data_IF_851599688296
#
_entry.id   IF_851599688296
#
_cell.length_a   1.000
_cell.length_b   1.000
_cell.length_c   1.000
_cell.angle_alpha   90.00
_cell.angle_beta   90.00
_cell.angle_gamma   90.00
#
_symmetry.space_group_name_H-M   'P 1'
#
loop_
_entity.id
_entity.type
_entity.pdbx_description
1 polymer ?
#
# COMPACT_ATOMS: atom_id res chain seq x y z
N UNK A 1 -8.74 -8.52 18.30
CA UNK A 1 -8.61 -7.20 18.30
C UNK A 1 -8.66 -6.70 17.12
N UNK A 2 -9.18 -4.81 17.21
CA UNK A 2 -9.30 -4.71 16.34
C UNK A 2 -8.09 -3.54 15.88
N UNK A 3 -8.49 -3.30 14.56
CA UNK A 3 -7.15 -2.53 14.41
C UNK A 3 -7.14 -0.99 14.32
N UNK A 4 -8.01 -0.44 14.83
CA UNK A 4 -8.29 0.75 15.13
C UNK A 4 -7.92 0.90 16.66
N UNK A 5 -8.29 -0.27 17.74
CA UNK A 5 -7.62 0.16 18.39
C UNK A 5 -6.07 0.11 18.89
N UNK A 6 -5.29 -0.82 17.51
CA UNK A 6 -3.73 -0.74 17.91
C UNK A 6 -3.08 0.77 17.59
N UNK A 7 -4.05 1.36 16.26
CA UNK A 7 -3.96 2.62 16.03
C UNK A 7 -3.94 3.43 16.74
N UNK A 8 -4.97 3.63 17.63
CA UNK A 8 -4.95 4.39 19.07
C UNK A 8 -4.15 4.22 20.26
N UNK A 9 -3.60 3.02 20.65
CA UNK A 9 -2.60 2.64 21.14
C UNK A 9 -1.13 3.26 20.73
N UNK A 10 -1.57 3.63 19.34
CA UNK A 10 0.23 3.79 18.84
C UNK A 10 0.00 5.75 19.07
N UNK A 11 -0.72 6.00 19.58
CA UNK A 11 -1.16 7.93 19.60
C UNK A 11 -1.32 8.50 17.97
N UNK A 12 -1.91 7.79 17.17
CA UNK A 12 -2.72 8.29 15.99
C UNK A 12 -3.90 8.40 16.13
N UNK A 13 -4.56 9.51 15.71
CA UNK A 13 -5.66 9.07 15.17
C UNK A 13 -6.40 8.51 14.19
N UNK A 14 -7.30 7.68 14.27
CA UNK A 14 -8.01 6.95 13.69
C UNK A 14 -9.13 7.83 12.28
N UNK A 15 -9.13 8.95 12.49
CA UNK A 15 -9.92 9.93 11.68
C UNK A 15 -8.55 10.31 10.49
N UNK A 16 -7.21 10.10 11.00
CA UNK A 16 -6.09 10.32 9.78
C UNK A 16 -5.63 9.59 9.30
N UNK A 17 -6.14 7.85 9.43
CA UNK A 17 -5.44 6.97 9.34
C UNK A 17 -6.35 6.25 7.96
N UNK A 18 -6.01 6.04 6.91
CA UNK A 18 -6.49 5.19 6.25
C UNK A 18 -6.37 3.48 5.80
N UNK A 19 -6.96 2.83 5.57
CA UNK A 19 -6.59 1.40 5.10
C UNK A 19 -6.32 0.92 3.69
N UNK A 20 -5.16 0.42 3.12
CA UNK A 20 -5.06 0.06 2.14
C UNK A 20 -5.32 -1.84 1.83
N UNK A 21 -6.43 -2.40 1.56
CA UNK A 21 -6.37 -3.71 1.31
C UNK A 21 -5.64 -3.69 -0.53
N UNK A 22 -4.56 -4.18 -0.53
CA UNK A 22 -3.78 -4.40 -1.66
C UNK A 22 -3.83 -5.82 -2.41
N UNK A 23 -4.92 -6.22 -2.96
CA UNK A 23 -5.13 -7.41 -4.14
C UNK A 23 -4.42 -7.43 -5.37
N UNK A 24 -3.41 -6.70 -5.69
CA UNK A 24 -3.03 -6.08 -7.13
C UNK A 24 -2.98 -7.35 -7.97
N UNK A 25 -3.45 -7.88 -8.91
CA UNK A 25 -3.55 -8.69 -9.40
C UNK A 25 -2.17 -9.36 -10.38
N UNK A 26 -1.22 -8.52 -10.87
CA UNK A 26 -0.07 -9.10 -11.19
C UNK A 26 0.77 -9.11 -10.35
N UNK A 27 0.73 -8.74 -9.44
CA UNK A 27 1.55 -8.93 -7.88
C UNK A 27 1.28 -9.90 -6.91
N UNK A 28 0.08 -10.10 -7.32
CA UNK A 28 -0.56 -11.12 -5.82
C UNK A 28 0.41 -11.48 -5.20
N UNK A 29 1.05 -12.67 -5.63
CA UNK A 29 1.84 -13.90 -4.66
C UNK A 29 3.45 -13.29 -4.62
N UNK A 30 3.59 -11.90 -5.34
CA UNK A 30 4.88 -10.98 -5.33
C UNK A 30 5.23 -9.63 -3.89
N UNK A 31 4.15 -9.63 -4.25
CA UNK A 31 3.57 -8.04 -3.21
C UNK A 31 4.30 -8.20 -1.59
N UNK A 32 3.87 -9.43 -0.96
CA UNK A 32 4.82 -9.29 0.33
C UNK A 32 6.40 -9.50 -0.30
N UNK A 33 6.57 -10.22 -0.71
CA UNK A 33 7.89 -10.49 -1.40
C UNK A 33 8.92 -9.52 -1.42
N UNK A 34 8.34 -7.92 -2.25
CA UNK A 34 8.76 -7.12 -2.89
C UNK A 34 8.63 -6.10 -1.58
N UNK A 35 7.81 -6.26 -0.53
CA UNK A 35 7.45 -5.00 0.59
C UNK A 35 9.11 -5.61 1.66
N UNK A 36 9.16 -7.14 1.33
CA UNK A 36 10.58 -7.04 2.06
C UNK A 36 12.09 -6.88 1.69
N UNK A 37 12.27 -7.79 0.39
CA UNK A 37 13.31 -7.64 -0.31
C UNK A 37 13.41 -6.64 -1.10
N UNK A 38 12.43 -5.66 -1.28
CA UNK A 38 12.82 -4.29 -2.35
C UNK A 38 11.83 -3.05 -1.71
N UNK A 39 11.66 -2.67 -0.38
CA UNK A 39 10.91 -1.67 0.09
C UNK A 39 11.57 -0.18 -0.94
N UNK A 40 12.45 0.25 -1.37
CA UNK A 40 12.30 1.64 -2.32
C UNK A 40 10.82 1.00 -3.61
N UNK A 41 11.10 -0.14 -4.03
CA UNK A 41 10.46 -0.40 -5.41
C UNK A 41 8.94 -0.58 -4.69
N UNK A 42 8.92 -1.30 -3.76
CA UNK A 42 7.09 -1.36 -3.31
C UNK A 42 7.04 -0.25 -2.81
N UNK A 43 7.44 0.68 -2.12
CA UNK A 43 6.86 2.29 -1.94
C UNK A 43 6.69 2.84 -3.20
N UNK A 44 7.54 2.96 -4.25
CA UNK A 44 7.12 3.16 -5.62
C UNK A 44 5.65 2.75 -6.15
N UNK A 45 5.81 1.73 -5.87
CA UNK A 45 4.59 1.08 -6.34
C UNK A 45 3.08 2.12 -5.37
N UNK A 46 3.18 2.00 -4.35
CA UNK A 46 2.18 2.62 -3.19
C UNK A 46 2.31 4.12 -4.02
N UNK A 47 3.15 4.28 -4.34
CA UNK A 47 3.03 6.29 -4.79
C UNK A 47 1.88 6.26 -6.05
N UNK A 48 1.74 5.65 -6.87
CA UNK A 48 0.51 5.77 -7.87
C UNK A 48 -0.65 4.98 -8.09
N UNK A 49 -1.92 5.04 -7.41
CA UNK A 49 -3.20 4.72 -7.61
C UNK A 49 -3.85 5.22 -8.85
N UNK A 50 -5.35 4.80 -9.11
CA UNK A 50 -6.16 4.59 -9.70
C UNK A 50 -6.68 6.07 -9.02
N UNK A 51 -7.73 6.56 -10.25
CA UNK A 51 -8.09 8.35 -9.52
C UNK A 51 -9.21 8.12 -8.69
N UNK A 52 -9.96 7.18 -8.64
CA UNK A 52 -10.74 6.52 -7.44
C UNK A 52 -10.29 6.45 -6.24
N UNK A 53 -9.07 5.81 -5.88
CA UNK A 53 -8.33 5.23 -4.35
C UNK A 53 -7.44 6.68 -4.54
N UNK A 54 -7.54 7.47 -4.91
CA UNK A 54 -6.59 8.41 -4.78
C UNK A 54 -7.85 9.58 -3.28
N UNK A 55 -8.92 9.49 -4.02
CA UNK A 55 -9.47 10.52 -3.18
C UNK A 55 -9.53 10.72 -1.66
N UNK A 56 -9.39 8.69 -1.07
CA UNK A 56 -9.01 8.72 0.10
C UNK A 56 -8.15 9.21 0.77
N UNK A 57 -6.99 8.46 0.12
CA UNK A 57 -5.20 9.10 0.60
C UNK A 57 -5.31 10.76 0.74
N UNK A 58 -5.63 11.50 -0.10
CA UNK A 58 -6.05 13.27 -0.31
C UNK A 58 -6.03 13.90 1.30
N UNK A 59 -7.49 12.65 1.55
CA UNK A 59 -7.62 13.74 3.07
C UNK A 59 -6.81 12.77 4.23
N UNK A 60 -6.14 11.91 4.37
CA UNK A 60 -5.66 10.98 5.53
C UNK A 60 -4.06 11.52 4.83
N UNK A 61 -3.44 11.92 6.66
CA UNK A 61 -2.29 11.62 7.09
C UNK A 61 -1.49 10.25 6.84
N UNK A 62 -1.97 9.14 6.72
CA UNK A 62 -1.50 7.75 6.95
C UNK A 62 -2.85 6.81 6.43
N UNK A 63 -1.48 5.72 5.95
CA UNK A 63 -2.11 4.57 5.66
C UNK A 63 -1.61 3.10 5.97
N UNK A 64 -2.31 2.57 6.75
CA UNK A 64 -1.90 1.22 6.56
C UNK A 64 -2.09 0.02 5.57
N UNK A 65 -1.09 -0.42 5.01
CA UNK A 65 -1.04 -1.18 4.00
C UNK A 65 -1.08 -3.42 4.29
N UNK A 66 -1.85 -3.57 3.72
CA UNK A 66 -2.25 -4.91 3.83
C UNK A 66 -2.02 -5.96 2.40
N UNK A 67 -0.94 -6.53 2.30
CA UNK A 67 -1.16 -7.31 0.79
C UNK A 67 -1.09 -8.88 1.25
N UNK A 68 -1.55 -9.60 0.08
CA UNK A 68 -1.91 -11.11 0.10
C UNK A 68 -0.59 -11.96 0.79
N UNK A 69 -1.19 -12.61 1.80
CA UNK A 69 -0.10 -13.80 2.47
C UNK A 69 -0.44 -15.09 2.15
N UNK A 70 -0.83 -15.71 1.54
CA UNK A 70 -1.02 -17.35 1.44
C UNK A 70 -2.48 -16.74 0.65
N UNK A 71 -3.08 -18.12 0.60
CA UNK A 71 -4.46 -18.04 0.17
C UNK A 71 -5.57 -17.23 0.72
N UNK A 72 -5.53 -17.14 1.99
CA UNK A 72 -6.75 -16.62 2.50
C UNK A 72 -6.65 -15.31 3.67
N UNK A 73 -5.53 -14.91 3.83
CA UNK A 73 -5.17 -14.13 4.79
C UNK A 73 -4.59 -12.84 3.46
N UNK A 74 -4.22 -11.64 4.19
CA UNK A 74 -3.57 -10.63 4.09
C UNK A 74 -2.41 -10.31 5.28
N UNK A 75 -1.17 -9.96 4.87
CA UNK A 75 -0.13 -8.99 6.22
C UNK A 75 -0.34 -8.23 6.04
N UNK A 76 0.45 -7.30 7.19
CA UNK A 76 0.27 -5.87 7.55
C UNK A 76 2.01 -6.10 6.86
N UNK A 77 2.12 -5.07 5.57
CA UNK A 77 3.32 -4.67 5.29
C UNK A 77 3.74 -3.71 5.72
N UNK A 78 3.01 -2.59 6.18
CA UNK A 78 3.47 -1.17 7.15
C UNK A 78 2.77 -0.41 6.97
N UNK A 79 3.24 1.13 7.71
CA UNK A 79 2.55 2.06 7.34
C UNK A 79 3.28 3.18 7.00
N UNK A 80 2.45 3.81 5.91
CA UNK A 80 2.91 4.83 5.13
C UNK A 80 2.20 6.36 5.72
N UNK A 81 3.20 7.10 5.57
CA UNK A 81 3.06 8.94 5.72
C UNK A 81 2.18 9.46 4.18
N UNK A 82 1.49 9.82 4.15
CA UNK A 82 0.97 10.83 3.18
C UNK A 82 1.55 12.01 3.01
N UNK A 83 3.14 12.54 2.64
CA UNK A 83 3.55 13.76 2.53
C UNK A 83 3.45 15.04 1.78
N UNK A 84 2.69 14.45 0.72
CA UNK A 84 2.13 15.66 -0.91
C UNK A 84 1.50 14.46 -1.95
N UNK A 85 0.52 15.25 -2.45
CA UNK A 85 0.31 14.92 -3.82
C UNK A 85 0.04 15.89 -4.89
N UNK A 86 0.46 14.90 -6.10
CA UNK A 86 0.98 16.25 -7.05
C UNK A 86 0.76 15.07 -8.21
N UNK A 87 0.45 16.02 -9.11
CA UNK A 87 0.12 15.26 -10.97
C UNK A 87 1.56 15.55 -10.93
N UNK A 88 2.66 14.22 -11.69
CA UNK A 88 3.91 14.42 -12.62
C UNK A 88 4.00 13.85 -13.66
N UNK A 89 4.48 13.84 -14.58
CA UNK A 89 4.51 13.84 -16.01
C UNK A 89 5.09 12.46 -15.70
N UNK A 90 4.34 11.65 -17.49
CA UNK A 90 4.57 10.17 -17.43
C UNK A 90 6.58 9.56 -17.51
N UNK A 91 7.26 10.76 -17.95
CA UNK A 91 8.38 10.52 -18.16
C UNK A 91 9.10 10.59 -16.90
N UNK A 92 8.73 11.01 -15.87
CA UNK A 92 9.70 11.24 -14.43
C UNK A 92 9.15 9.80 -14.05
N UNK A 93 8.57 9.30 -14.12
CA UNK A 93 8.17 8.14 -13.38
C UNK A 93 9.22 6.77 -14.58
N UNK A 94 9.19 7.00 -16.18
CA UNK A 94 10.10 6.02 -16.69
C UNK A 94 11.25 6.44 -16.59
N UNK A 95 11.76 7.59 -15.78
CA UNK A 95 13.26 7.83 -15.25
C UNK A 95 13.70 7.14 -14.41
N UNK A 96 12.57 7.18 -13.43
CA UNK A 96 12.89 7.08 -12.23
C UNK A 96 12.94 5.06 -11.93
N UNK A 97 14.35 4.78 -11.91
CA UNK A 97 14.70 3.41 -11.44
C UNK A 97 14.22 2.55 -10.63
N UNK A 98 12.85 2.96 -9.21
CA UNK A 98 12.74 2.47 -9.00
C UNK A 98 10.94 1.64 -9.61
N UNK A 99 10.81 2.61 -10.39
CA UNK A 99 9.44 2.36 -11.81
C UNK A 99 10.11 1.27 -12.44
N UNK A 100 11.04 1.36 -12.64
CA UNK A 100 11.66 0.69 -13.79
C UNK A 100 11.86 -0.90 -13.57
N UNK A 101 12.45 -1.38 -12.57
CA UNK A 101 12.47 -2.28 -11.24
C UNK A 101 11.35 -2.73 -11.04
N UNK A 102 10.38 -1.75 -10.92
CA UNK A 102 8.97 -2.52 -10.87
C UNK A 102 8.51 -3.31 -11.84
N UNK A 103 8.48 -2.28 -13.17
CA UNK A 103 8.06 -3.53 -14.09
C UNK A 103 9.27 -4.63 -14.37
N UNK A 104 10.57 -4.50 -14.81
CA UNK A 104 11.39 -5.22 -15.42
C UNK A 104 11.32 -6.82 -13.99
N UNK A 105 11.82 -6.71 -12.84
CA UNK A 105 11.98 -7.45 -11.76
C UNK A 105 10.81 -7.82 -11.28
N UNK A 106 9.55 -7.33 -10.98
CA UNK A 106 8.46 -7.94 -10.03
C UNK A 106 7.80 -7.96 -11.34
N UNK A 107 7.27 -7.51 -12.90
CA UNK A 107 6.27 -7.94 -13.68
C UNK A 107 4.92 -6.75 -13.20
N UNK A 108 5.65 -5.63 -12.24
CA UNK A 108 4.54 -4.62 -11.85
C UNK A 108 4.25 -3.77 -13.35
N UNK A 109 3.12 -2.94 -12.97
CA UNK A 109 2.83 -2.22 -14.25
C UNK A 109 3.94 -1.50 -14.64
N UNK A 110 3.79 -0.29 -16.09
CA UNK A 110 4.75 0.11 -16.01
C UNK A 110 4.32 1.61 -15.93
N UNK A 111 5.14 2.79 -15.57
CA UNK A 111 4.56 3.56 -15.37
C UNK A 111 3.13 4.40 -16.23
N UNK A 112 3.42 3.99 -17.79
CA UNK A 112 2.89 4.59 -18.67
C UNK A 112 1.11 3.77 -18.09
N UNK A 113 1.03 2.81 -18.23
CA UNK A 113 -0.37 1.73 -17.72
C UNK A 113 -1.32 2.99 -16.90
N UNK A 114 -0.35 3.66 -16.24
CA UNK A 114 -0.99 4.10 -14.69
C UNK A 114 -1.93 5.67 -15.05
N UNK A 115 -1.11 6.41 -16.42
CA UNK A 115 -1.66 7.33 -17.33
C UNK A 115 -2.58 7.48 -18.48
N UNK A 116 -3.77 8.38 -17.85
CA UNK A 116 -4.98 8.37 -18.92
C UNK A 116 -4.97 8.31 -20.29
N UNK A 117 -5.08 7.51 -20.93
CA UNK A 117 -4.85 7.39 -22.47
C UNK A 117 -5.90 8.42 -23.17
N UNK A 118 -7.03 9.30 -22.97
CA UNK A 118 -7.44 10.52 -23.35
C UNK A 118 -6.40 12.00 -23.12
N UNK A 119 -5.84 11.70 -22.39
CA UNK A 119 -5.07 13.28 -22.34
C UNK A 119 -3.18 12.43 -21.86
N UNK A 120 -2.47 12.43 -22.63
CA UNK A 120 -0.70 12.89 -22.33
C UNK A 120 -0.97 14.52 -21.12
N UNK A 121 -0.19 14.23 -20.13
CA UNK A 121 1.21 13.87 -19.53
C UNK A 121 1.16 13.57 -18.27
N UNK A 122 0.25 13.65 -17.60
CA UNK A 122 0.86 13.60 -16.29
C UNK A 122 -0.39 12.95 -15.11
N UNK A 123 0.31 12.05 -14.30
CA UNK A 123 -0.24 10.85 -13.19
C UNK A 123 -0.18 11.69 -11.75
N UNK A 124 -1.15 11.53 -10.85
CA UNK A 124 -1.21 11.89 -9.65
C UNK A 124 -0.26 10.99 -9.02
N UNK A 125 0.90 11.38 -8.39
CA UNK A 125 1.89 10.87 -7.55
C UNK A 125 1.65 11.12 -6.05
N UNK A 126 1.39 10.84 -5.28
CA UNK A 126 1.35 10.18 -3.59
C UNK A 126 2.87 10.38 -3.26
N UNK A 127 3.73 11.83 -2.45
CA UNK A 127 4.72 11.06 -1.75
C UNK A 127 4.39 10.78 -0.29
N UNK A 128 4.70 9.18 -0.78
CA UNK A 128 4.65 8.61 0.54
C UNK A 128 6.41 8.20 1.04
N UNK A 129 6.02 8.11 2.27
CA UNK A 129 7.61 7.83 3.30
C UNK A 129 6.86 6.95 3.97
N UNK A 130 7.99 5.37 4.32
CA UNK A 130 7.91 4.62 5.61
C UNK A 130 7.78 5.28 6.79
N UNK A 131 6.79 4.65 7.75
CA UNK A 131 6.60 5.46 8.89
C UNK A 131 7.11 4.87 9.86
N UNK A 132 8.02 5.01 10.89
CA UNK A 132 7.90 4.39 12.40
C UNK A 132 7.31 3.92 13.08
N UNK A 133 6.10 4.11 13.16
CA UNK A 133 4.74 3.53 14.00
C UNK A 133 4.41 2.29 13.13
N UNK A 134 4.33 1.39 14.15
CA UNK A 134 3.85 0.16 13.91
C UNK A 134 4.96 -0.63 13.07
N UNK A 135 6.26 -0.37 13.28
CA UNK A 135 7.13 -1.18 12.30
C UNK A 135 7.42 -2.73 12.72
N UNK A 136 7.44 -2.54 13.97
CA UNK A 136 7.35 -3.82 14.79
C UNK A 136 6.67 -4.92 14.32
N UNK A 137 5.48 -4.57 14.27
CA UNK A 137 4.26 -5.44 13.62
C UNK A 137 4.06 -5.85 12.34
N UNK A 138 5.03 -5.00 11.05
CA UNK A 138 5.14 -5.42 9.50
C UNK A 138 5.34 -6.64 10.12
N UNK A 139 5.00 -7.57 9.20
CA UNK A 139 4.86 -8.83 9.14
C UNK A 139 4.23 -9.40 9.87
N UNK A 140 3.82 -9.55 11.05
CA UNK A 140 3.72 -9.98 12.22
C UNK A 140 2.09 -9.65 12.64
N UNK A 141 1.09 -8.99 11.86
CA UNK A 141 -0.35 -9.11 11.96
C UNK A 141 -0.94 -8.89 10.32
N UNK A 142 -1.83 -9.85 10.97
CA UNK A 142 -2.83 -10.38 9.44
C UNK A 142 -4.23 -10.33 9.73
N UNK A 143 -4.78 -10.08 8.92
CA UNK A 143 -6.69 -9.93 8.34
C UNK A 143 -7.06 -10.78 7.47
N UNK A 144 -8.14 -10.96 7.80
CA UNK A 144 -9.02 -11.81 6.77
C UNK A 144 -9.01 -11.18 5.42
N UNK A 145 -9.22 -12.72 4.39
CA UNK A 145 -8.91 -11.70 2.49
C UNK A 145 -10.22 -11.12 2.52
N UNK A 146 -10.74 -10.52 2.21
CA UNK A 146 -11.53 -9.58 1.58
C UNK A 146 -12.40 -10.37 0.82
N UNK A 147 -13.74 -10.56 1.20
CA UNK A 147 -15.04 -11.01 0.54
C UNK A 147 -15.06 -10.74 -1.24
N UNK A 148 -14.62 -9.41 -1.88
CA UNK A 148 -13.89 -9.16 -2.97
C UNK A 148 -12.60 -8.92 -3.14
N UNK A 149 -12.24 -9.84 -4.05
CA UNK A 149 -10.79 -9.41 -4.22
C UNK A 149 -10.22 -8.66 -4.94
N UNK A 150 -9.87 -7.24 -4.70
CA UNK A 150 -10.17 -5.83 -5.69
C UNK A 150 -9.60 -5.19 -4.43
N UNK A 151 -8.14 -4.08 -4.64
CA UNK A 151 -7.50 -3.50 -4.15
C UNK A 151 -8.26 -2.19 -3.97
N UNK A 152 -8.90 -1.70 -2.90
CA UNK A 152 -8.97 -0.92 -2.52
C UNK A 152 -8.17 0.15 -1.01
N UNK A 153 -8.94 1.69 -1.11
CA UNK A 153 -8.47 2.36 0.18
C UNK A 153 -9.72 2.74 0.86
N UNK A 154 -9.80 2.77 2.19
CA UNK A 154 -10.63 3.16 2.98
C UNK A 154 -10.59 3.80 3.91
N UNK A 155 -11.48 4.95 4.84
CA UNK A 155 -11.04 5.34 6.17
C UNK A 155 -11.14 3.76 7.06
N UNK A 156 -9.47 4.48 8.29
CA UNK A 156 -9.80 3.33 9.33
C UNK A 156 -11.27 3.43 9.94
N UNK A 157 -11.67 4.34 10.08
CA UNK A 157 -13.05 4.61 10.46
C UNK A 157 -14.56 3.75 10.10
N UNK A 158 -14.34 3.77 8.55
CA UNK A 158 -14.99 3.23 7.50
C UNK A 158 -15.01 1.66 7.37
N UNK A 159 -13.72 0.98 7.39
CA UNK A 159 -13.13 -0.56 7.52
C UNK A 159 -12.19 -0.60 8.78
N UNK A 160 -12.48 -1.43 9.68
CA UNK A 160 -11.87 -1.90 11.06
C UNK A 160 -11.98 -3.18 10.81
N UNK A 161 -10.93 -4.02 10.51
CA UNK A 161 -10.71 -5.38 10.25
C UNK A 161 -10.22 -6.10 11.74
N UNK A 162 -10.98 -7.29 11.58
CA UNK A 162 -10.20 -8.04 13.22
C UNK A 162 -9.07 -8.15 12.62
N UNK A 163 -8.26 -7.88 13.60
CA UNK A 163 -6.50 -8.47 13.36
C UNK A 163 -6.05 -9.92 14.27
N UNK A 164 -5.10 -9.97 13.55
CA UNK A 164 -4.42 -11.43 14.51
C UNK A 164 -3.65 -11.38 14.45
N UNK A 165 -2.73 -10.87 15.65
CA UNK A 165 -1.08 -10.95 16.06
C UNK A 165 -0.42 -12.37 16.00
N UNK A 166 0.67 -12.57 15.01
CA UNK A 166 1.24 -14.15 14.84
C UNK A 166 2.47 -14.34 15.92
N UNK A 167 2.90 -15.40 16.14
CA UNK A 167 4.07 -15.39 16.65
C UNK A 167 4.94 -16.17 15.34
N UNK A 168 5.27 -14.71 15.28
CA UNK A 168 6.49 -14.75 13.93
C UNK A 168 7.73 -16.59 14.39
N UNK A 169 6.61 -17.40 13.83
CA UNK A 169 8.01 -18.63 12.70
C UNK A 169 8.55 -17.71 11.85
N UNK A 170 9.34 -17.51 11.56
CA UNK A 170 9.90 -17.67 10.26
C UNK A 170 10.36 -18.69 9.65
N UNK A 171 9.71 -19.20 8.64
CA UNK A 171 9.84 -20.19 7.87
C UNK A 171 11.68 -19.85 6.92
N UNK A 172 12.33 -21.08 7.15
CA UNK A 172 13.70 -21.11 6.72
C UNK A 172 13.76 -20.67 4.96
#
# INVERSE_FOLDING_TARGET
MRLSNLVSESAMDRADCAVMVNTYDPLRTSLWRMSVEAPDVFTAFLSVHRAMDGGTLKRHRHFLCFVPFGSLKMRFAGLWNVEGVSDRPAEMFDRDLRFRRLHKEWNGPRASDYCHKQKHETRRYFDVTPSPYLDDLTGTIEIDWPDQPRTYIRSLTDYDPAIRAKETRWWP
#
